data_IF_745187909475
#
_entry.id   IF_745187909475
#
_cell.length_a   1.000
_cell.length_b   1.000
_cell.length_c   1.000
_cell.angle_alpha   90.00
_cell.angle_beta   90.00
_cell.angle_gamma   90.00
#
_symmetry.space_group_name_H-M   'P 1'
#
loop_
_entity.id
_entity.type
_entity.pdbx_description
1 polymer ?
#
# COMPACT_ATOMS: atom_id res chain seq x y z
N UNK A 1 -16.05 -9.61 17.51
CA UNK A 1 -15.65 -8.59 19.21
C UNK A 1 -16.89 -7.89 19.86
N UNK A 2 -17.25 -8.22 21.30
CA UNK A 2 -18.21 -7.15 21.84
C UNK A 2 -17.33 -5.80 21.57
N UNK A 3 -18.22 -4.94 20.76
CA UNK A 3 -17.72 -3.77 20.84
C UNK A 3 -17.92 -2.87 22.20
N UNK A 4 -19.20 -2.82 22.77
CA UNK A 4 -19.51 -2.46 24.04
C UNK A 4 -18.45 -2.75 25.38
N UNK A 5 -17.97 -4.01 25.31
CA UNK A 5 -17.06 -4.10 25.88
C UNK A 5 -15.72 -3.72 25.67
N UNK A 6 -15.08 -3.49 24.64
CA UNK A 6 -14.39 -3.27 24.52
C UNK A 6 -13.99 -1.63 24.27
N UNK A 7 -14.99 -0.82 23.70
CA UNK A 7 -14.91 0.43 24.30
C UNK A 7 -15.24 0.65 26.16
N UNK A 8 -16.09 0.10 26.74
CA UNK A 8 -15.73 0.34 28.40
C UNK A 8 -14.40 0.34 28.86
N UNK A 9 -13.76 -0.88 27.96
CA UNK A 9 -12.28 -1.29 28.62
C UNK A 9 -11.17 0.23 28.46
N UNK A 10 -11.95 0.38 27.15
CA UNK A 10 -10.93 1.45 26.50
C UNK A 10 -11.14 3.05 27.04
N UNK A 11 -12.49 3.12 27.75
CA UNK A 11 -12.32 4.39 28.61
C UNK A 11 -12.11 4.44 30.03
N UNK A 12 -11.32 3.33 30.53
CA UNK A 12 -10.84 2.87 32.06
C UNK A 12 -9.13 3.06 31.72
N UNK A 13 -9.12 4.38 32.26
CA UNK A 13 -7.50 4.57 32.42
C UNK A 13 -6.41 3.49 32.83
N UNK A 14 -7.03 3.01 33.52
CA UNK A 14 -6.12 1.71 34.30
C UNK A 14 -5.89 0.57 33.29
N UNK A 15 -6.77 0.32 32.34
CA UNK A 15 -6.23 0.05 31.23
C UNK A 15 -5.50 0.12 30.41
N UNK A 16 -4.02 -0.85 30.58
CA UNK A 16 -3.03 -0.56 29.78
C UNK A 16 -3.38 -1.50 28.41
N UNK A 17 -3.88 -0.45 27.01
CA UNK A 17 -3.68 -1.05 25.77
C UNK A 17 -2.81 -1.18 24.90
N UNK A 18 -0.99 -1.59 25.75
CA UNK A 18 0.01 -1.86 25.07
C UNK A 18 0.12 -3.57 25.56
N UNK A 19 -0.70 -3.91 26.55
CA UNK A 19 -0.80 -5.33 26.82
C UNK A 19 -0.92 -6.38 25.23
N UNK A 20 -0.07 -7.10 24.85
CA UNK A 20 -0.36 -8.25 23.66
C UNK A 20 -1.15 -9.35 24.42
N UNK A 21 -1.69 -9.62 23.60
CA UNK A 21 -2.50 -11.28 23.69
C UNK A 21 -1.60 -12.56 23.86
N UNK A 22 -2.19 -13.15 23.72
CA UNK A 22 -1.47 -14.71 24.30
C UNK A 22 -0.39 -14.89 23.21
N UNK A 23 -0.70 -14.68 22.08
CA UNK A 23 0.03 -14.50 20.62
C UNK A 23 0.91 -13.54 20.08
N UNK A 24 1.06 -12.73 21.29
CA UNK A 24 1.97 -11.51 21.08
C UNK A 24 1.36 -10.61 20.03
N UNK A 25 0.32 -10.58 19.94
CA UNK A 25 -0.54 -9.57 19.02
C UNK A 25 -0.93 -8.33 19.86
N UNK A 26 -0.96 -6.75 19.24
CA UNK A 26 -1.07 -6.07 20.51
C UNK A 26 -2.83 -5.31 19.65
N UNK A 27 -3.73 -5.29 21.08
CA UNK A 27 -4.69 -4.84 21.35
C UNK A 27 -5.40 -4.19 19.93
N UNK A 28 -4.73 -2.97 19.55
CA UNK A 28 -5.27 -2.04 18.53
C UNK A 28 -4.81 -2.70 17.47
N UNK A 29 -3.58 -3.95 17.21
CA UNK A 29 -3.67 -4.29 15.27
C UNK A 29 -4.28 -6.01 15.27
N UNK A 30 -4.92 -6.83 16.89
CA UNK A 30 -5.67 -7.27 16.44
C UNK A 30 -7.20 -6.77 16.30
N UNK A 31 -7.35 -5.69 16.83
CA UNK A 31 -8.61 -5.26 16.64
C UNK A 31 -8.76 -4.42 15.20
N UNK A 32 -7.86 -4.24 14.37
CA UNK A 32 -7.60 -3.82 13.33
C UNK A 32 -7.76 -4.95 12.04
N UNK A 33 -7.18 -6.42 12.94
CA UNK A 33 -6.82 -6.95 12.16
C UNK A 33 -8.63 -7.83 11.99
N UNK A 34 -9.43 -7.98 12.86
CA UNK A 34 -10.89 -7.99 13.37
C UNK A 34 -12.06 -7.45 12.19
N UNK A 35 -10.99 -6.37 11.72
CA UNK A 35 -12.61 -5.18 11.11
C UNK A 35 -12.80 -5.73 9.59
N UNK A 36 -13.55 -5.87 8.90
CA UNK A 36 -14.13 -6.28 7.59
C UNK A 36 -14.23 -5.10 7.09
N UNK A 37 -13.35 -3.51 7.13
CA UNK A 37 -13.03 -3.24 5.89
C UNK A 37 -14.65 -1.83 6.46
N UNK A 38 -15.18 -2.03 7.00
CA UNK A 38 -16.35 -1.50 7.30
C UNK A 38 -16.12 -0.24 7.85
N UNK A 39 -16.37 1.10 8.05
CA UNK A 39 -16.39 1.97 8.70
C UNK A 39 -17.17 1.92 10.53
N UNK A 40 -17.60 1.11 10.80
CA UNK A 40 -18.47 0.70 11.64
C UNK A 40 -16.97 0.55 12.65
N UNK A 41 -17.18 0.99 13.98
CA UNK A 41 -16.16 1.43 14.91
C UNK A 41 -15.09 1.88 15.00
N UNK A 42 -15.21 3.33 13.82
CA UNK A 42 -13.90 4.26 13.51
C UNK A 42 -13.36 5.05 15.00
N UNK A 43 -14.79 5.54 15.54
CA UNK A 43 -14.69 5.82 16.83
C UNK A 43 -13.73 5.30 17.99
N UNK A 44 -13.61 3.53 18.10
CA UNK A 44 -13.03 2.83 18.51
C UNK A 44 -11.23 3.02 17.89
N UNK A 45 -10.96 3.15 17.10
CA UNK A 45 -9.74 3.91 16.74
C UNK A 45 -9.47 5.28 17.46
N UNK A 46 -9.95 6.11 17.90
CA UNK A 46 -10.08 7.55 18.13
C UNK A 46 -9.74 6.88 19.94
N UNK A 47 -10.54 5.73 20.50
CA UNK A 47 -9.92 5.45 21.39
C UNK A 47 -8.92 5.34 21.85
N UNK A 48 -8.56 4.01 20.90
CA UNK A 48 -6.89 3.37 21.31
C UNK A 48 -6.41 4.43 21.11
N UNK A 49 -6.12 5.69 20.21
CA UNK A 49 -5.58 6.51 20.25
C UNK A 49 -5.23 7.83 20.87
N UNK A 50 -6.00 7.63 22.13
CA UNK A 50 -6.21 8.26 23.20
C UNK A 50 -5.35 7.75 23.88
N UNK A 51 -4.99 6.39 24.23
CA UNK A 51 -3.97 5.90 24.82
C UNK A 51 -2.82 6.22 24.83
N UNK A 52 -1.77 5.93 25.53
CA UNK A 52 -0.37 5.98 25.60
C UNK A 52 -0.04 4.81 25.05
N UNK A 53 0.21 4.70 23.71
CA UNK A 53 0.32 3.40 23.08
C UNK A 53 2.21 3.44 22.66
N UNK A 54 2.71 2.60 22.98
CA UNK A 54 4.07 2.36 22.94
C UNK A 54 4.26 1.95 21.68
N UNK A 55 5.35 1.40 21.13
CA UNK A 55 6.06 0.29 20.23
C UNK A 55 5.49 -1.26 20.54
N UNK A 56 5.07 -1.72 21.59
CA UNK A 56 4.65 -2.95 22.13
C UNK A 56 3.09 -3.07 21.87
N UNK A 57 2.07 -1.74 21.67
CA UNK A 57 0.93 -1.11 21.44
C UNK A 57 0.62 -1.26 20.01
N UNK A 58 2.12 -0.85 19.25
CA UNK A 58 1.70 -1.19 17.88
C UNK A 58 2.06 -1.82 17.20
N UNK A 59 3.39 -2.61 17.42
CA UNK A 59 3.94 -3.41 16.48
C UNK A 59 4.01 -4.59 17.11
N UNK A 60 3.55 -6.13 16.45
CA UNK A 60 3.82 -6.99 16.70
C UNK A 60 4.93 -7.64 16.35
N UNK A 61 5.87 -8.64 16.82
CA UNK A 61 7.02 -8.92 17.24
C UNK A 61 7.29 -9.12 15.80
N UNK A 62 6.85 -9.51 14.14
CA UNK A 62 7.11 -9.66 12.99
C UNK A 62 7.13 -7.90 12.34
N UNK A 63 7.18 -7.17 13.67
CA UNK A 63 7.08 -5.82 13.18
C UNK A 63 6.05 -5.10 12.25
N UNK A 64 4.71 -6.16 12.05
CA UNK A 64 3.30 -5.77 11.91
C UNK A 64 2.87 -4.34 12.55
N UNK A 65 2.66 -3.64 11.71
CA UNK A 65 1.59 -1.96 12.63
C UNK A 65 0.17 -2.11 12.14
N UNK A 66 -0.51 -1.67 13.03
CA UNK A 66 -2.23 -1.82 12.35
C UNK A 66 -2.39 -1.31 10.88
N UNK A 67 -1.19 -0.46 10.20
CA UNK A 67 -1.19 0.35 8.83
C UNK A 67 -1.52 -0.84 7.89
N UNK A 68 -0.62 -2.13 8.45
CA UNK A 68 -0.64 -3.52 7.43
C UNK A 68 -2.42 -4.21 7.61
N UNK A 69 -3.30 -3.64 8.34
CA UNK A 69 -4.07 -4.32 8.56
C UNK A 69 -5.40 -3.95 7.60
N UNK A 70 -5.35 -2.61 7.59
CA UNK A 70 -6.24 -1.95 6.90
C UNK A 70 -7.34 -2.27 5.58
N UNK A 71 -8.00 -2.23 5.43
CA UNK A 71 -9.11 -2.47 4.72
C UNK A 71 -10.21 -1.41 4.47
N UNK A 72 -10.29 -0.73 5.79
CA UNK A 72 -10.76 0.56 5.36
C UNK A 72 -9.69 1.84 5.02
N UNK A 73 -10.21 2.91 4.04
CA UNK A 73 -9.49 4.16 3.72
C UNK A 73 -9.68 5.03 4.65
N UNK A 74 -10.61 5.52 5.25
CA UNK A 74 -10.70 6.20 6.51
C UNK A 74 -10.50 5.98 8.13
N UNK A 75 -10.10 4.16 8.18
CA UNK A 75 -9.12 3.98 9.71
C UNK A 75 -7.15 4.15 9.03
N UNK A 76 -7.04 3.69 7.78
CA UNK A 76 -6.22 4.07 7.25
C UNK A 76 -5.53 5.59 7.26
N UNK A 77 -6.11 6.40 6.58
CA UNK A 77 -5.68 7.75 6.86
C UNK A 77 -5.94 7.97 8.24
N UNK A 78 -6.64 8.01 9.24
CA UNK A 78 -6.38 7.94 10.70
C UNK A 78 -5.16 7.56 11.03
N UNK A 79 -4.56 6.51 10.99
CA UNK A 79 -3.72 5.79 11.77
C UNK A 79 -2.49 6.61 10.94
N UNK A 80 -2.53 7.04 9.58
CA UNK A 80 -1.57 7.26 9.17
C UNK A 80 -1.11 9.07 9.13
N UNK A 81 -1.93 9.63 10.24
CA UNK A 81 -1.96 11.13 10.32
C UNK A 81 -1.41 10.96 12.02
N UNK A 82 -1.22 9.71 12.40
CA UNK A 82 -0.57 9.68 14.11
C UNK A 82 0.74 9.32 13.65
N UNK A 83 1.45 10.02 14.35
CA UNK A 83 3.46 9.71 13.88
C UNK A 83 3.74 8.80 14.58
N UNK A 84 3.05 8.05 15.48
CA UNK A 84 3.53 6.71 15.93
C UNK A 84 3.66 5.70 14.96
N UNK A 85 2.68 5.81 13.78
CA UNK A 85 2.64 4.72 12.65
C UNK A 85 3.61 5.35 11.62
N UNK A 86 4.84 4.39 11.73
CA UNK A 86 5.63 4.59 10.46
C UNK A 86 5.07 4.11 9.16
N UNK A 87 4.21 4.04 7.96
CA UNK A 87 3.94 3.65 6.63
C UNK A 87 5.69 2.97 6.20
N UNK A 88 7.00 3.62 6.37
CA UNK A 88 7.71 3.14 5.44
C UNK A 88 8.88 1.81 6.18
N UNK A 89 8.40 1.44 7.47
CA UNK A 89 8.97 0.56 7.96
C UNK A 89 8.27 -1.31 7.61
N UNK A 90 9.58 -2.07 7.13
CA UNK A 90 9.27 -3.05 6.39
C UNK A 90 8.49 -3.89 7.67
N UNK A 91 7.86 -4.56 7.11
CA UNK A 91 7.27 -6.28 7.76
C UNK A 91 7.44 -7.68 6.89
N UNK A 92 7.89 -8.37 7.23
CA UNK A 92 8.51 -9.56 7.07
C UNK A 92 9.35 -9.59 5.31
N UNK A 93 9.83 -8.22 5.37
CA UNK A 93 10.75 -7.70 4.40
C UNK A 93 9.65 -7.64 2.79
N UNK A 94 8.72 -6.51 3.73
CA UNK A 94 8.22 -6.13 2.49
C UNK A 94 7.43 -4.71 3.38
N UNK A 95 7.17 -3.70 1.78
CA UNK A 95 7.00 -2.57 2.38
C UNK A 95 5.41 -2.37 1.90
N UNK A 96 4.97 -1.57 2.59
CA UNK A 96 3.18 -1.56 2.71
C UNK A 96 3.02 -0.93 1.35
N UNK A 97 4.00 0.87 0.60
CA UNK A 97 3.71 0.83 -0.33
C UNK A 97 3.39 -0.11 -1.49
N UNK A 98 4.15 -1.46 -1.82
CA UNK A 98 4.19 -2.60 -2.90
C UNK A 98 2.87 -3.45 -2.19
N UNK A 99 2.38 -3.55 -0.94
CA UNK A 99 1.49 -4.35 -1.09
C UNK A 99 -0.02 -3.54 -0.66
N UNK A 100 0.00 -2.37 -1.22
CA UNK A 100 -1.06 -1.22 -1.74
C UNK A 100 -1.77 -1.05 -2.51
N UNK A 101 -0.59 -1.82 -3.97
CA UNK A 101 -0.86 -2.79 -4.67
C UNK A 101 -2.59 -3.27 -4.65
N UNK A 102 -2.43 -4.50 -4.06
CA UNK A 102 -3.62 -5.25 -3.92
C UNK A 102 -4.70 -4.76 -3.01
N UNK A 103 -5.03 -3.29 -2.33
CA UNK A 103 -5.76 -2.52 -1.85
C UNK A 103 -6.37 -1.70 -2.44
N UNK A 104 -7.58 -0.57 -1.63
CA UNK A 104 -8.24 0.38 -2.52
C UNK A 104 -7.23 1.23 -2.90
N UNK A 105 -7.59 1.74 -4.27
CA UNK A 105 -6.90 2.66 -4.19
C UNK A 105 -6.59 3.78 -3.62
N UNK A 106 -7.04 4.37 -3.39
CA UNK A 106 -7.52 5.43 -2.00
C UNK A 106 -5.95 5.20 -1.17
N UNK A 107 -5.79 4.11 -0.56
CA UNK A 107 -4.79 3.80 0.39
C UNK A 107 -3.45 3.51 -0.23
N UNK A 108 -3.03 3.49 -1.71
CA UNK A 108 -2.30 3.33 -2.49
C UNK A 108 -1.41 5.03 -2.77
N UNK A 109 -2.66 6.01 -3.54
CA UNK A 109 -2.53 7.36 -3.27
C UNK A 109 -1.97 8.19 -2.07
N UNK A 110 -2.87 7.81 -0.88
CA UNK A 110 -2.36 8.24 0.28
C UNK A 110 -0.79 7.99 0.75
N UNK A 111 -0.42 6.70 0.66
CA UNK A 111 1.31 5.95 0.20
C UNK A 111 2.47 7.24 -0.45
N UNK A 112 1.55 7.27 -1.72
CA UNK A 112 2.22 7.77 -2.87
C UNK A 112 2.34 9.28 -2.55
N UNK A 113 1.64 9.97 -1.76
CA UNK A 113 1.33 11.60 -1.60
C UNK A 113 2.26 11.58 -0.03
N UNK A 114 2.84 10.48 0.65
CA UNK A 114 3.15 10.85 2.30
C UNK A 114 4.43 10.99 1.95
N UNK A 115 5.22 11.68 2.52
CA UNK A 115 6.75 12.40 2.12
C UNK A 115 7.63 11.26 2.98
N UNK A 116 7.62 10.79 3.80
CA UNK A 116 8.35 9.72 4.30
C UNK A 116 8.34 8.11 3.99
N UNK A 117 7.23 7.86 2.90
CA UNK A 117 7.44 6.75 1.74
C UNK A 117 8.67 7.08 0.75
N UNK A 118 9.44 6.06 0.75
CA UNK A 118 10.62 6.03 -0.32
C UNK A 118 9.48 5.10 -2.11
N UNK A 119 8.92 6.22 -2.74
CA UNK A 119 8.30 5.66 -3.92
C UNK A 119 9.38 5.18 -4.51
N UNK A 120 10.60 4.82 -4.49
CA UNK A 120 11.69 4.81 -5.50
C UNK A 120 12.34 3.63 -4.92
N UNK A 121 11.69 3.07 -3.92
CA UNK A 121 12.20 1.62 -2.93
C UNK A 121 12.15 0.59 -3.92
N UNK A 122 12.98 -0.52 -3.94
CA UNK A 122 12.82 -1.39 -4.72
C UNK A 122 12.02 -2.94 -4.13
N UNK A 123 11.32 -3.69 -4.56
CA UNK A 123 11.58 -4.91 -3.93
C UNK A 123 11.00 -5.83 -4.91
N UNK A 124 11.86 -7.11 -4.38
CA UNK A 124 12.39 -8.39 -5.47
C UNK A 124 12.64 -7.56 -6.65
N UNK A 125 14.06 -6.33 -6.28
CA UNK A 125 14.65 -5.90 -7.72
C UNK A 125 13.65 -4.77 -8.67
N UNK A 126 12.24 -4.83 -8.24
CA UNK A 126 11.47 -4.38 -8.60
C UNK A 126 10.95 -2.88 -8.19
N UNK A 127 11.07 -1.84 -8.71
CA UNK A 127 10.29 -0.49 -8.47
C UNK A 127 8.49 -0.85 -8.36
N UNK A 128 7.97 0.30 -7.83
CA UNK A 128 6.19 0.08 -7.64
C UNK A 128 5.62 0.05 -9.00
N UNK A 129 6.20 0.66 -10.21
CA UNK A 129 5.09 1.07 -11.48
C UNK A 129 5.44 -0.74 -11.82
N UNK A 130 6.76 -1.43 -11.68
CA UNK A 130 7.22 -2.24 -12.21
C UNK A 130 6.33 -3.43 -11.95
N UNK A 131 5.88 -3.56 -10.49
CA UNK A 131 5.57 -4.20 -9.77
C UNK A 131 4.02 -4.31 -9.71
N UNK A 132 3.69 -3.19 -10.23
CA UNK A 132 2.38 -3.14 -10.90
C UNK A 132 2.06 -3.82 -12.39
N UNK A 133 2.98 -3.39 -12.99
CA UNK A 133 2.53 -3.87 -14.15
C UNK A 133 3.34 -5.43 -14.04
N UNK A 134 3.61 -6.52 -13.30
CA UNK A 134 3.84 -7.63 -13.61
C UNK A 134 3.01 -8.05 -12.54
N UNK A 135 1.83 -7.67 -11.78
CA UNK A 135 0.87 -7.83 -11.34
C UNK A 135 -0.39 -7.41 -12.19
N UNK A 136 -0.32 -6.96 -12.96
CA UNK A 136 -1.42 -6.86 -14.15
C UNK A 136 -2.72 -6.13 -13.74
N UNK A 137 -2.09 -4.98 -12.42
CA UNK A 137 -2.94 -4.19 -11.94
C UNK A 137 -3.44 -3.15 -13.25
N UNK A 138 -4.72 -2.52 -12.67
CA UNK A 138 -5.43 -1.42 -13.58
C UNK A 138 -4.95 -0.32 -14.29
N UNK A 139 -5.28 -0.26 -15.09
CA UNK A 139 -4.35 1.54 -16.23
C UNK A 139 -4.53 2.13 -15.23
N UNK A 140 -5.78 2.46 -14.40
CA UNK A 140 -5.97 3.56 -13.05
C UNK A 140 -5.06 3.47 -12.10
N UNK A 141 -4.12 2.56 -11.45
CA UNK A 141 -3.32 1.87 -10.86
C UNK A 141 -1.43 2.75 -11.19
N UNK A 142 -1.72 2.28 -12.37
CA UNK A 142 -0.52 2.71 -13.43
C UNK A 142 -0.61 4.08 -13.70
N UNK A 143 -1.24 5.03 -14.07
CA UNK A 143 -1.67 6.44 -14.27
C UNK A 143 -1.58 6.78 -12.75
N UNK A 144 -1.64 6.39 -11.69
CA UNK A 144 -1.98 6.76 -10.23
C UNK A 144 -0.64 7.00 -9.82
N UNK A 145 0.25 5.74 -10.23
CA UNK A 145 1.77 6.43 -10.27
C UNK A 145 2.56 6.61 -10.62
N UNK A 146 2.27 6.46 -11.82
CA UNK A 146 3.03 7.89 -13.22
C UNK A 146 2.82 8.87 -12.85
N UNK A 147 1.54 9.21 -12.54
CA UNK A 147 1.74 10.92 -11.62
C UNK A 147 2.23 11.25 -10.69
N UNK A 148 2.74 10.35 -9.81
CA UNK A 148 3.44 10.35 -8.85
C UNK A 148 5.13 11.39 -8.83
N UNK A 149 4.80 13.05 -8.70
CA UNK A 149 6.38 13.52 -8.89
C UNK A 149 7.46 13.23 -8.35
N UNK A 150 7.13 12.47 -7.70
CA UNK A 150 8.38 12.19 -6.39
C UNK A 150 9.25 10.99 -7.07
N UNK A 151 8.38 9.79 -8.24
CA UNK A 151 8.66 8.68 -9.18
C UNK A 151 10.04 8.97 -10.28
N UNK A 152 10.93 8.25 -9.68
CA UNK A 152 12.22 8.50 -11.13
C UNK A 152 12.42 7.36 -12.04
N UNK A 153 11.99 7.33 -12.73
CA UNK A 153 11.83 6.35 -14.68
C UNK A 153 13.37 6.32 -15.00
N UNK A 154 13.58 6.03 -15.34
CA UNK A 154 14.87 6.02 -16.81
C UNK A 154 14.33 5.22 -17.71
N UNK A 155 14.76 5.35 -18.81
CA UNK A 155 14.30 4.65 -20.25
C UNK A 155 14.48 2.88 -19.68
N UNK A 156 15.82 2.47 -19.08
CA UNK A 156 15.73 1.24 -19.09
C UNK A 156 14.86 1.04 -18.12
N UNK A 157 13.96 1.28 -16.72
CA UNK A 157 13.05 1.17 -16.13
C UNK A 157 11.54 1.29 -17.10
N UNK A 158 11.38 2.01 -17.53
CA UNK A 158 10.18 2.01 -18.85
C UNK A 158 10.32 1.16 -19.61
N UNK A 159 11.41 0.43 -19.99
CA UNK A 159 10.80 -0.61 -21.23
C UNK A 159 10.86 -1.70 -20.19
N UNK A 160 11.54 -1.51 -18.91
CA UNK A 160 11.46 -3.01 -18.80
C UNK A 160 9.60 -3.22 -18.29
N UNK A 161 8.67 -1.94 -17.50
CA UNK A 161 7.65 -1.71 -17.52
C UNK A 161 6.65 -2.24 -19.21
N UNK A 162 7.18 -1.60 -19.72
CA UNK A 162 6.21 -1.50 -21.63
C UNK A 162 6.42 -3.48 -21.59
N UNK A 163 7.68 -4.23 -21.11
CA UNK A 163 8.23 -5.36 -21.55
C UNK A 163 6.94 -6.25 -20.64
N UNK A 164 7.00 -5.65 -19.49
CA UNK A 164 5.97 -6.39 -18.66
C UNK A 164 4.35 -6.38 -18.90
N UNK A 165 3.90 -4.89 -19.43
CA UNK A 165 2.47 -4.95 -20.24
C UNK A 165 2.41 -5.56 -21.33
N UNK A 166 3.05 -5.48 -22.53
CA UNK A 166 2.71 -6.56 -23.57
C UNK A 166 2.72 -8.23 -23.36
N UNK A 167 3.04 -8.61 -22.04
CA UNK A 167 2.93 -9.67 -21.88
C UNK A 167 1.10 -10.14 -20.98
N UNK A 168 0.50 -9.14 -20.83
CA UNK A 168 -0.74 -9.62 -20.03
C UNK A 168 -1.45 -9.60 -21.25
N UNK A 169 -2.56 -10.53 -20.27
CA UNK A 169 -3.44 -11.63 -21.27
C UNK A 169 -4.50 -10.46 -21.76
N UNK A 170 -4.97 -9.51 -21.42
CA UNK A 170 -6.06 -8.62 -21.60
C UNK A 170 -4.91 -7.07 -22.35
N UNK A 171 -5.53 -7.76 -23.95
CA UNK A 171 -5.32 -6.73 -24.79
C UNK A 171 -5.21 -4.94 -25.06
N UNK A 172 -6.55 -4.92 -24.78
CA UNK A 172 -6.98 -3.71 -24.75
C UNK A 172 -6.50 -2.40 -23.80
N UNK A 173 -6.06 -3.40 -22.56
CA UNK A 173 -5.51 -2.86 -21.31
C UNK A 173 -4.01 -2.19 -21.68
N UNK A 174 -3.47 -3.68 -22.66
CA UNK A 174 -2.28 -3.47 -22.99
C UNK A 174 -2.20 -2.20 -23.91
N UNK A 175 -2.63 -1.76 -24.97
CA UNK A 175 -2.11 -1.01 -26.02
C UNK A 175 -2.56 0.50 -24.90
N UNK A 176 -3.26 0.31 -24.32
CA UNK A 176 -3.88 1.23 -23.08
C UNK A 176 -2.57 1.84 -21.94
N UNK A 177 -2.53 1.41 -21.79
CA UNK A 177 -1.04 1.42 -20.75
C UNK A 177 0.19 2.09 -21.87
N UNK A 178 0.37 0.98 -23.05
CA UNK A 178 1.54 1.30 -23.78
C UNK A 178 1.54 2.94 -24.00
N UNK A 179 0.37 3.34 -24.78
CA UNK A 179 0.10 5.03 -25.08
C UNK A 179 0.07 5.47 -23.87
N UNK A 180 -0.21 5.09 -22.40
CA UNK A 180 -0.05 6.07 -21.68
C UNK A 180 1.70 6.80 -21.17
N UNK A 181 2.46 5.29 -21.09
CA UNK A 181 3.69 5.08 -20.82
C UNK A 181 4.54 6.07 -22.08
N UNK A 182 3.80 5.64 -23.28
CA UNK A 182 5.18 6.51 -24.39
C UNK A 182 4.29 8.72 -24.10
N UNK A 183 3.46 8.53 -23.62
CA UNK A 183 2.77 10.03 -23.31
C UNK A 183 3.76 10.52 -22.22
N UNK A 184 3.86 9.85 -21.39
CA UNK A 184 4.82 10.29 -20.11
C UNK A 184 6.02 10.21 -20.34
N UNK A 185 6.47 9.22 -21.28
CA UNK A 185 8.32 9.68 -21.43
C UNK A 185 8.40 10.34 -22.37
N UNK A 186 7.62 10.77 -23.48
CA UNK A 186 7.99 11.35 -25.15
C UNK A 186 8.45 10.36 -25.69
N UNK A 187 8.88 8.75 -25.53
CA UNK A 187 9.23 7.76 -26.52
C UNK A 187 8.21 7.29 -26.91
N UNK A 188 8.61 6.60 -28.48
CA UNK A 188 7.98 5.89 -29.28
C UNK A 188 7.52 4.72 -28.74
N UNK A 189 6.46 3.91 -28.53
CA UNK A 189 6.52 2.73 -28.37
C UNK A 189 7.72 1.48 -29.13
N UNK A 190 8.09 1.73 -30.17
CA UNK A 190 9.40 1.05 -30.66
C UNK A 190 10.26 1.69 -29.97
N UNK A 191 10.28 2.65 -28.94
CA UNK A 191 11.67 2.67 -28.18
C UNK A 191 11.84 2.05 -27.37
N UNK A 192 10.18 1.30 -26.66
CA UNK A 192 10.10 0.97 -25.63
C UNK A 192 9.84 -0.46 -25.36
N UNK A 193 9.22 -1.46 -26.42
CA UNK A 193 9.31 -2.65 -26.88
C UNK A 193 10.14 -3.31 -27.99
N UNK A 194 10.57 -4.07 -27.85
CA UNK A 194 11.42 -5.10 -28.71
C UNK A 194 10.17 -5.70 -30.03
N UNK A 195 11.37 -5.99 -31.02
CA UNK A 195 10.80 -6.39 -32.06
C UNK A 195 9.33 -7.82 -31.54
N UNK A 196 10.47 -8.61 -30.79
CA UNK A 196 9.75 -9.76 -30.24
C UNK A 196 8.33 -9.31 -29.49
N UNK A 197 8.88 -7.91 -28.72
CA UNK A 197 7.11 -7.74 -28.14
C UNK A 197 6.30 -6.91 -29.17
N UNK A 198 6.52 -6.86 -29.87
CA UNK A 198 6.07 -5.83 -31.41
C UNK A 198 5.03 -7.10 -31.55
N UNK A 199 5.32 -8.60 -31.85
CA UNK A 199 4.89 -9.44 -32.50
C UNK A 199 3.80 -9.84 -31.45
N UNK A 200 3.40 -9.51 -30.21
CA UNK A 200 2.53 -9.97 -29.29
C UNK A 200 1.44 -9.08 -29.57
N UNK A 201 1.72 -7.51 -29.86
CA UNK A 201 0.22 -6.92 -29.83
C UNK A 201 -0.63 -6.75 -31.14
N UNK A 202 0.48 -7.24 -32.40
CA UNK A 202 -0.09 -7.51 -33.70
C UNK A 202 -0.94 -8.43 -33.58
#
# INVERSE_FOLDING_TARGET
TDVSILETLLLDDRVDANIPSHKGVPPLVEFCGSLDGRDQHVYLIDLFLSKPLNEQGIYTCSGCSPLWMQRSTVIFLKLLQDPRFDPSRPTNGKLLLFTALRKKPEILQALLDYDRVDVNAQQNGMHILEAAAAQQQSKDILRMILNCPRLELTDEKLRNVAHRIVQHKNLCSRIDCLVDLCQFSGLSASELITEADSAIIG
#
